data_IF_896677337463
#
_entry.id   IF_896677337463
#
_cell.length_a   1.000
_cell.length_b   1.000
_cell.length_c   1.000
_cell.angle_alpha   90.00
_cell.angle_beta   90.00
_cell.angle_gamma   90.00
#
_symmetry.space_group_name_H-M   'P 1'
#
loop_
_entity.id
_entity.type
_entity.pdbx_description
1 polymer ?
#
# COMPACT_ATOMS: atom_id res chain seq x y z
N UNK A 1 8.05 -7.77 7.10
CA UNK A 1 9.28 -7.25 5.85
C UNK A 1 9.97 -9.25 6.08
N UNK A 2 10.96 -9.24 5.38
CA UNK A 2 11.89 -10.61 5.39
C UNK A 2 12.56 -10.71 4.50
N UNK A 3 13.93 -11.73 4.59
CA UNK A 3 14.79 -12.07 3.83
C UNK A 3 14.82 -13.08 3.04
N UNK A 4 14.59 -13.04 1.49
CA UNK A 4 14.49 -13.51 0.44
C UNK A 4 13.02 -14.17 0.50
N UNK A 5 11.87 -13.59 1.31
CA UNK A 5 10.93 -13.85 1.13
C UNK A 5 9.80 -13.60 0.55
N UNK A 6 9.18 -14.18 -0.70
CA UNK A 6 8.36 -13.78 -1.28
C UNK A 6 7.26 -13.40 -1.39
N UNK A 7 6.65 -14.35 0.19
CA UNK A 7 5.42 -13.72 0.70
C UNK A 7 5.50 -12.30 1.81
N UNK A 8 6.09 -11.77 1.78
CA UNK A 8 6.61 -10.57 2.23
C UNK A 8 6.01 -9.49 1.13
N UNK A 9 5.67 -8.57 1.56
CA UNK A 9 5.23 -7.22 1.14
C UNK A 9 6.63 -6.05 1.02
N UNK A 10 7.92 -6.78 1.84
CA UNK A 10 8.81 -5.73 1.50
C UNK A 10 10.07 -6.95 1.93
N UNK A 11 10.97 -7.21 0.44
CA UNK A 11 11.52 -8.37 0.37
C UNK A 11 12.81 -7.71 0.52
N UNK A 12 13.97 -8.61 1.30
CA UNK A 12 15.05 -8.15 1.32
C UNK A 12 16.14 -8.93 0.85
N UNK A 13 17.08 -8.77 -0.45
CA UNK A 13 17.42 -10.13 -0.93
C UNK A 13 18.73 -9.53 -1.61
N UNK A 14 19.69 -10.34 -2.26
CA UNK A 14 20.87 -9.87 -2.36
C UNK A 14 21.97 -10.24 -1.24
N UNK A 15 22.95 -10.32 -1.44
CA UNK A 15 24.07 -9.94 -0.72
C UNK A 15 25.41 -8.99 -1.01
N UNK A 16 25.87 -8.51 0.03
CA UNK A 16 27.44 -7.26 0.21
C UNK A 16 26.61 -6.08 -0.82
N UNK A 17 27.62 -6.06 -2.02
CA UNK A 17 27.29 -4.67 -2.48
C UNK A 17 25.69 -4.92 -3.50
N UNK A 18 24.91 -6.17 -3.46
CA UNK A 18 23.91 -6.47 -4.23
C UNK A 18 22.83 -6.20 -3.35
N UNK A 19 22.73 -6.50 -1.95
CA UNK A 19 22.05 -6.18 -1.06
C UNK A 19 21.03 -5.00 -1.44
N UNK A 20 19.37 -5.62 -1.67
CA UNK A 20 18.44 -4.30 -1.30
C UNK A 20 17.10 -4.37 -0.88
N UNK A 21 16.20 -3.67 -0.67
CA UNK A 21 14.84 -3.68 -0.76
C UNK A 21 14.26 -3.77 -1.95
N UNK A 22 13.10 -4.81 -2.11
CA UNK A 22 12.40 -5.05 -3.12
C UNK A 22 11.13 -5.37 -2.41
N UNK A 23 10.30 -3.69 -2.82
CA UNK A 23 9.25 -3.51 -2.18
C UNK A 23 8.06 -3.98 -3.51
N UNK A 24 7.04 -4.47 -3.38
CA UNK A 24 5.74 -5.50 -3.87
C UNK A 24 4.57 -4.91 -3.84
N UNK A 25 4.06 -3.62 -3.05
CA UNK A 25 3.22 -3.45 -2.73
C UNK A 25 2.32 -2.56 -3.66
N UNK A 26 3.13 -2.09 -4.95
CA UNK A 26 3.15 -1.09 -5.88
C UNK A 26 2.39 -2.33 -6.90
N UNK A 27 0.83 -1.54 -7.08
CA UNK A 27 1.32 -2.26 -8.72
C UNK A 27 1.33 -1.69 -9.87
N UNK A 28 0.93 -2.47 -11.19
CA UNK A 28 1.37 -1.73 -12.63
C UNK A 28 0.46 -0.75 -13.11
N UNK A 29 -0.73 -0.26 -12.25
CA UNK A 29 -1.67 0.46 -12.23
C UNK A 29 -0.98 1.93 -11.59
N UNK A 30 -0.10 1.89 -10.51
CA UNK A 30 0.55 3.03 -9.26
C UNK A 30 1.08 3.86 -10.51
N UNK A 31 1.55 5.35 -10.77
CA UNK A 31 2.03 6.47 -11.39
C UNK A 31 3.35 5.91 -10.88
N UNK A 32 4.56 5.51 -11.33
CA UNK A 32 5.77 5.23 -10.96
C UNK A 32 6.49 5.79 -10.14
N UNK A 33 6.41 7.11 -11.12
CA UNK A 33 7.20 8.57 -10.30
C UNK A 33 6.82 8.88 -8.30
N UNK A 34 5.42 8.50 -8.42
CA UNK A 34 4.75 8.84 -6.71
C UNK A 34 5.02 7.52 -6.10
N UNK A 35 4.83 6.54 -6.72
CA UNK A 35 5.58 5.17 -6.40
C UNK A 35 6.81 5.13 -5.47
N UNK A 36 7.87 5.44 -6.47
CA UNK A 36 9.19 5.61 -6.06
C UNK A 36 9.02 6.95 -5.10
N UNK A 37 9.01 7.85 -5.39
CA UNK A 37 8.98 8.60 -4.05
C UNK A 37 8.52 8.93 -2.67
N UNK A 38 7.27 8.15 -2.60
CA UNK A 38 6.79 7.82 -1.30
C UNK A 38 7.23 6.44 -0.63
N UNK A 39 7.56 5.72 -1.76
CA UNK A 39 8.80 4.78 -1.22
C UNK A 39 9.94 5.30 -0.44
N UNK A 40 10.98 6.30 -1.10
CA UNK A 40 11.44 6.92 -0.68
C UNK A 40 11.41 7.88 0.71
N UNK A 41 10.44 8.54 0.55
CA UNK A 41 10.01 9.08 1.65
C UNK A 41 9.76 8.64 3.07
N UNK A 42 9.11 7.49 3.03
CA UNK A 42 8.47 6.27 3.92
C UNK A 42 10.28 6.05 4.36
N UNK A 43 10.77 5.48 3.41
CA UNK A 43 12.16 5.04 3.85
C UNK A 43 12.89 6.38 4.77
N UNK A 44 13.09 7.31 4.50
CA UNK A 44 13.96 8.31 4.96
C UNK A 44 13.15 8.93 6.14
N UNK A 45 11.81 8.79 5.75
CA UNK A 45 11.11 9.00 7.70
C UNK A 45 11.83 8.38 8.69
N UNK A 46 11.69 6.60 8.48
CA UNK A 46 12.33 5.51 9.23
C UNK A 46 13.21 6.03 9.64
N UNK A 47 14.47 5.84 8.81
CA UNK A 47 15.98 6.37 9.31
C UNK A 47 15.67 7.56 10.20
N UNK A 48 14.96 8.61 9.92
CA UNK A 48 15.15 9.79 10.33
C UNK A 48 14.88 9.89 11.93
N UNK A 49 13.76 9.18 12.06
CA UNK A 49 12.75 8.82 13.12
C UNK A 49 13.92 7.60 14.11
N UNK A 50 14.48 6.37 13.35
CA UNK A 50 15.06 5.46 14.10
C UNK A 50 13.95 4.17 14.57
N UNK A 51 12.91 4.36 13.51
CA UNK A 51 11.51 3.63 13.59
C UNK A 51 12.45 1.88 13.62
N UNK A 52 11.58 1.14 14.65
CA UNK A 52 11.49 -0.48 14.55
C UNK A 52 10.87 -0.84 13.28
N UNK A 53 11.25 -1.47 12.50
CA UNK A 53 10.89 -2.59 11.67
C UNK A 53 9.97 -3.60 11.79
N UNK A 54 10.45 -3.99 13.08
CA UNK A 54 10.02 -5.43 13.79
C UNK A 54 10.78 -6.57 13.46
N UNK A 55 10.62 -7.66 13.95
CA UNK A 55 11.57 -8.77 13.80
C UNK A 55 11.12 -9.37 11.76
N UNK A 56 11.71 -9.66 11.27
CA UNK A 56 11.95 -9.85 9.93
C UNK A 56 10.94 -11.39 10.11
N UNK A 57 9.63 -11.88 9.00
CA UNK A 57 9.16 -12.51 8.97
C UNK A 57 9.78 -13.84 8.42
N UNK A 58 9.72 -15.06 8.91
CA UNK A 58 10.74 -16.07 8.74
C UNK A 58 9.93 -17.39 7.82
N UNK A 59 8.24 -17.28 8.12
CA UNK A 59 7.22 -18.16 7.84
C UNK A 59 6.44 -17.39 6.50
N UNK A 60 5.34 -18.21 6.13
CA UNK A 60 4.76 -17.69 4.82
C UNK A 60 3.74 -16.89 5.75
N UNK A 61 3.98 -15.95 4.95
CA UNK A 61 2.87 -14.91 5.44
C UNK A 61 1.72 -14.59 4.90
N UNK A 62 1.58 -15.35 3.82
CA UNK A 62 -0.28 -15.70 3.80
C UNK A 62 -0.77 -16.22 4.73
N UNK A 63 -0.06 -17.15 5.53
CA UNK A 63 -0.65 -18.35 6.59
C UNK A 63 -0.84 -17.43 8.02
N UNK A 64 -0.30 -16.17 7.90
CA UNK A 64 -0.20 -15.46 9.16
C UNK A 64 -0.83 -14.52 9.28
N UNK A 65 -1.54 -14.65 10.83
CA UNK A 65 -3.09 -13.92 11.38
C UNK A 65 -2.35 -12.28 12.54
N UNK A 66 -1.33 -12.68 12.33
CA UNK A 66 -0.80 -11.59 13.12
C UNK A 66 -0.31 -10.38 12.56
N UNK A 67 -0.03 -10.13 11.18
CA UNK A 67 0.05 -8.99 10.49
C UNK A 67 -1.58 -8.77 9.56
N UNK A 68 -1.71 -7.31 10.06
CA UNK A 68 -3.06 -6.68 9.03
C UNK A 68 -2.80 -6.72 7.91
N UNK A 69 -3.89 -7.06 6.74
CA UNK A 69 -4.14 -7.04 5.52
C UNK A 69 -3.54 -5.64 4.82
N UNK A 70 -2.89 -5.32 3.77
CA UNK A 70 -2.78 -4.13 2.83
C UNK A 70 -4.16 -3.89 3.41
N UNK A 71 -4.88 -2.31 3.51
CA UNK A 71 -5.82 -1.81 3.25
C UNK A 71 -7.18 -1.89 1.90
N UNK A 72 -8.05 -1.34 2.27
CA UNK A 72 -8.86 -1.19 1.15
C UNK A 72 -8.67 0.18 0.52
N UNK A 73 -9.24 0.81 -0.86
CA UNK A 73 -8.75 2.05 -1.39
C UNK A 73 -9.53 2.80 -0.37
N UNK A 74 -10.62 2.60 0.45
CA UNK A 74 -11.63 3.48 0.95
C UNK A 74 -10.64 3.70 2.68
N UNK A 75 -10.10 2.21 2.96
CA UNK A 75 -9.62 2.33 4.50
C UNK A 75 -7.89 3.31 3.93
N UNK A 76 -7.01 3.36 2.91
CA UNK A 76 -5.90 3.68 2.73
C UNK A 76 -6.35 5.59 2.31
N UNK A 77 -7.18 5.79 1.66
CA UNK A 77 -7.44 7.08 2.15
C UNK A 77 -8.01 7.93 2.93
N UNK A 78 -8.52 7.03 3.71
CA UNK A 78 -8.58 7.47 5.06
C UNK A 78 -7.76 7.94 5.98
N UNK A 79 -6.07 7.10 5.98
CA UNK A 79 -5.30 7.21 6.53
C UNK A 79 -4.45 8.63 5.87
N UNK A 80 -4.59 8.24 4.32
CA UNK A 80 -3.51 9.26 3.36
C UNK A 80 -3.95 10.72 3.88
N UNK A 81 -5.49 11.23 3.47
CA UNK A 81 -6.47 12.57 3.99
C UNK A 81 -5.44 13.34 4.67
N UNK A 82 -4.81 12.43 6.03
CA UNK A 82 -4.72 12.92 7.40
C UNK A 82 -3.10 12.74 7.32
N UNK A 83 -2.54 12.42 6.68
CA UNK A 83 -0.85 11.88 6.54
C UNK A 83 -0.12 12.75 6.86
N UNK A 84 0.19 13.16 7.66
CA UNK A 84 1.23 14.39 7.92
C UNK A 84 2.73 14.25 6.99
N UNK A 85 2.93 13.19 7.11
CA UNK A 85 4.65 12.92 6.61
C UNK A 85 4.26 12.90 4.75
N UNK A 86 2.98 11.97 4.47
CA UNK A 86 2.94 12.24 2.77
C UNK A 86 2.81 13.87 2.56
N UNK A 87 1.83 14.74 3.62
CA UNK A 87 1.98 16.01 3.00
C UNK A 87 3.26 16.57 2.97
N UNK A 88 3.97 16.63 3.98
CA UNK A 88 5.30 16.80 4.35
C UNK A 88 6.22 16.49 3.12
N UNK A 89 5.95 15.44 2.53
CA UNK A 89 6.51 14.92 1.59
C UNK A 89 6.37 15.43 -0.45
N UNK A 90 5.15 15.68 0.29
CA UNK A 90 4.79 15.31 -1.53
C UNK A 90 3.93 16.83 -1.11
N UNK A 91 3.59 17.82 -0.90
CA UNK A 91 2.78 18.88 -0.48
C UNK A 91 1.59 18.84 -0.08
N UNK A 92 0.54 19.44 0.42
CA UNK A 92 -0.54 19.53 0.71
C UNK A 92 -1.58 19.44 -0.66
N UNK A 93 -1.09 20.27 -1.48
CA UNK A 93 -1.96 19.90 -2.55
C UNK A 93 -1.87 19.27 -3.77
N UNK A 94 -0.74 18.73 -3.29
CA UNK A 94 -0.68 17.26 -4.45
C UNK A 94 -1.51 15.83 -3.32
N UNK A 95 -1.58 16.18 -2.09
CA UNK A 95 -2.26 15.33 -1.47
C UNK A 95 -3.78 15.26 -1.52
N UNK A 96 -4.26 16.54 -1.32
CA UNK A 96 -5.37 16.94 -1.44
C UNK A 96 -6.00 16.51 -2.80
N UNK A 97 -5.30 16.77 -3.92
CA UNK A 97 -5.39 16.43 -5.36
C UNK A 97 -5.96 14.86 -5.62
N UNK A 98 -5.09 13.81 -5.19
CA UNK A 98 -4.93 12.57 -4.80
C UNK A 98 -6.04 11.92 -4.12
N UNK A 99 -5.92 12.34 -2.84
CA UNK A 99 -7.28 12.34 -2.52
C UNK A 99 -9.06 12.52 -2.65
N UNK A 100 -8.69 13.60 -3.42
CA UNK A 100 -10.03 13.65 -4.14
C UNK A 100 -10.17 12.97 -5.31
N UNK A 101 -9.31 12.60 -6.11
CA UNK A 101 -9.38 11.36 -7.03
C UNK A 101 -9.90 10.52 -6.62
N UNK A 102 -9.28 9.87 -5.58
CA UNK A 102 -9.47 8.45 -5.14
C UNK A 102 -10.98 8.37 -4.75
N UNK A 103 -11.47 9.53 -4.16
CA UNK A 103 -12.77 9.21 -3.67
C UNK A 103 -13.65 9.40 -4.51
N UNK A 104 -13.43 10.26 -5.85
CA UNK A 104 -14.43 10.17 -6.97
C UNK A 104 -14.56 8.88 -7.51
N UNK A 105 -13.53 8.24 -7.32
CA UNK A 105 -13.18 6.70 -8.07
C UNK A 105 -14.15 5.62 -6.99
N UNK A 106 -13.99 5.82 -5.71
CA UNK A 106 -14.96 5.26 -4.82
C UNK A 106 -15.97 5.64 -4.84
N UNK A 107 -16.63 6.75 -4.88
CA UNK A 107 -18.32 7.43 -5.70
C UNK A 107 -19.04 6.63 -6.37
N UNK A 108 -17.82 6.82 -8.07
CA UNK A 108 -18.43 6.18 -9.01
C UNK A 108 -18.80 4.52 -8.77
N UNK A 109 -17.44 4.09 -7.99
CA UNK A 109 -17.96 2.38 -8.29
C UNK A 109 -19.21 1.90 -7.29
N UNK A 110 -19.57 2.64 -5.97
CA UNK A 110 -21.17 2.87 -4.88
C UNK A 110 -21.86 2.60 -6.15
N UNK A 111 -22.35 3.43 -7.22
CA UNK A 111 -22.79 3.44 -7.76
C UNK A 111 -23.48 2.15 -8.80
N UNK A 112 -22.22 1.74 -8.76
CA UNK A 112 -22.46 0.32 -9.87
C UNK A 112 -22.93 -1.09 -9.05
N UNK A 113 -24.04 -1.77 -10.14
CA UNK A 113 -24.22 -2.89 -9.95
C UNK A 113 -23.39 -4.07 -10.46
N UNK A 114 -22.59 -4.46 -9.75
CA UNK A 114 -21.66 -5.51 -10.59
C UNK A 114 -22.31 -6.60 -11.24
N UNK A 115 -21.39 -7.34 -11.76
CA UNK A 115 -21.80 -8.91 -12.31
C UNK A 115 -22.25 -9.88 -10.96
N UNK A 116 -20.91 -9.44 -10.00
CA UNK A 116 -21.17 -10.74 -8.86
C UNK A 116 -22.61 -10.34 -7.79
N UNK A 117 -22.57 -9.27 -7.59
CA UNK A 117 -24.05 -9.10 -7.31
C UNK A 117 -25.32 -9.36 -8.06
N UNK A 118 -25.30 -9.16 -9.30
CA UNK A 118 -26.08 -9.97 -10.37
C UNK A 118 -26.80 -11.24 -9.87
N UNK A 119 -25.53 -11.86 -10.42
CA UNK A 119 -25.42 -13.12 -10.24
C UNK A 119 -25.70 -13.73 -8.72
N UNK A 120 -25.36 -13.09 -7.35
CA UNK A 120 -25.55 -13.49 -6.26
C UNK A 120 -27.50 -13.69 -5.78
N UNK A 121 -27.67 -12.57 -6.39
CA UNK A 121 -29.08 -11.84 -5.61
C UNK A 121 -30.14 -11.64 -6.90
N UNK A 122 -30.05 -11.77 -7.96
CA UNK A 122 -30.42 -11.61 -9.32
C UNK A 122 -31.20 -13.38 -9.87
N UNK A 123 -29.78 -13.94 -9.73
CA UNK A 123 -29.64 -15.12 -11.12
C UNK A 123 -30.27 -16.79 -9.89
N UNK A 124 -30.16 -16.38 -8.57
CA UNK A 124 -30.47 -17.51 -7.36
C UNK A 124 -32.45 -17.03 -7.34
N UNK A 125 -33.36 -16.29 -7.87
CA UNK A 125 -34.70 -15.96 -7.55
C UNK A 125 -35.05 -16.83 -9.03
#
# INVERSE_FOLDING_TARGET
WGHDNRTCAIRVIGHDDTLHLEIRVPGADANPYLALAATLAAITHGIDHKLDPGPPETGNSYRTHHIPALPTLADALTVFEDSALARNAFGTDVIDHYAHLAKLELDHERTHVTDTERQRWLTRA
#
